data_IF_173867793683
#
_entry.id   IF_173867793683
#
_cell.length_a   1.000
_cell.length_b   1.000
_cell.length_c   1.000
_cell.angle_alpha   90.00
_cell.angle_beta   90.00
_cell.angle_gamma   90.00
#
_symmetry.space_group_name_H-M   'P 1'
#
loop_
_entity.id
_entity.type
_entity.pdbx_description
1 polymer ?
#
# COMPACT_ATOMS: atom_id res chain seq x y z
N UNK A 1 -35.16 10.86 4.18
CA UNK A 1 -33.83 11.42 4.30
C UNK A 1 -33.26 10.23 4.58
N UNK A 2 -32.42 9.57 4.00
CA UNK A 2 -31.59 8.35 3.64
C UNK A 2 -30.56 8.66 4.24
N UNK A 3 -30.19 7.80 5.18
CA UNK A 3 -28.92 7.97 6.09
C UNK A 3 -28.38 6.89 5.06
N UNK A 4 -27.16 6.79 4.56
CA UNK A 4 -26.05 6.02 3.61
C UNK A 4 -25.03 5.73 4.63
N UNK A 5 -25.77 4.21 4.79
CA UNK A 5 -24.65 3.67 5.93
C UNK A 5 -23.75 3.36 5.59
N UNK A 6 -22.04 3.38 5.73
CA UNK A 6 -20.85 3.64 5.30
C UNK A 6 -20.69 1.57 5.05
N UNK A 7 -20.73 1.50 3.67
CA UNK A 7 -20.97 0.18 3.17
C UNK A 7 -19.76 -0.95 3.45
N UNK A 8 -19.73 -1.88 4.04
CA UNK A 8 -19.56 -3.11 4.58
C UNK A 8 -17.97 -3.14 3.63
N UNK A 9 -17.70 -3.39 2.93
CA UNK A 9 -16.61 -3.12 1.94
C UNK A 9 -15.30 -2.04 2.56
N UNK A 10 -16.19 -1.04 3.79
CA UNK A 10 -15.12 -0.17 3.98
C UNK A 10 -14.49 -0.39 5.41
N UNK A 11 -14.32 -1.19 6.11
CA UNK A 11 -14.46 -2.15 7.23
C UNK A 11 -13.66 -3.61 7.28
N UNK A 12 -13.69 -3.97 5.73
CA UNK A 12 -12.96 -5.36 5.35
C UNK A 12 -11.62 -4.54 4.86
N UNK A 13 -12.03 -3.53 4.07
CA UNK A 13 -10.66 -2.82 3.46
C UNK A 13 -9.14 -2.47 4.81
N UNK A 14 -10.09 -1.61 5.82
CA UNK A 14 -8.94 -1.74 6.89
C UNK A 14 -8.72 -3.01 7.48
N UNK A 15 -9.38 -4.23 7.37
CA UNK A 15 -9.14 -5.05 8.47
C UNK A 15 -7.60 -5.95 7.44
N UNK A 16 -8.10 -6.07 6.41
CA UNK A 16 -6.98 -6.88 5.58
C UNK A 16 -5.82 -6.25 5.27
N UNK A 17 -5.99 -4.92 4.93
CA UNK A 17 -5.00 -3.77 5.06
C UNK A 17 -4.25 -3.94 6.22
N UNK A 18 -4.45 -3.97 7.58
CA UNK A 18 -4.02 -4.44 8.60
C UNK A 18 -3.32 -5.69 8.71
N UNK A 19 -4.01 -6.92 8.50
CA UNK A 19 -3.59 -8.07 8.34
C UNK A 19 -2.40 -8.05 7.37
N UNK A 20 -1.93 -7.32 6.57
CA UNK A 20 -0.80 -7.30 4.97
C UNK A 20 0.04 -6.50 5.68
N UNK A 21 -0.45 -5.80 6.70
CA UNK A 21 0.90 -4.84 7.08
C UNK A 21 1.72 -5.88 8.09
N UNK A 22 0.81 -6.69 9.16
CA UNK A 22 1.01 -7.98 9.82
C UNK A 22 2.28 -8.95 9.53
N UNK A 23 1.78 -9.45 8.18
CA UNK A 23 2.13 -10.76 7.56
C UNK A 23 3.54 -10.05 6.08
N UNK A 24 4.03 -9.11 5.71
CA UNK A 24 4.87 -7.97 5.32
C UNK A 24 6.20 -9.57 5.26
N UNK A 25 6.40 -10.22 4.67
CA UNK A 25 7.38 -10.81 4.72
C UNK A 25 9.29 -10.37 4.80
N UNK A 26 9.76 -11.05 5.06
CA UNK A 26 11.36 -10.53 5.73
C UNK A 26 11.44 -9.98 4.45
N UNK A 27 11.56 -10.80 3.11
CA UNK A 27 11.73 -9.77 1.90
C UNK A 27 11.46 -8.66 1.15
N UNK A 28 10.21 -8.38 1.63
CA UNK A 28 9.52 -7.19 1.77
C UNK A 28 10.24 -6.13 2.71
N UNK A 29 10.55 -6.21 3.70
CA UNK A 29 11.39 -5.42 4.74
C UNK A 29 12.95 -5.31 4.24
N UNK A 30 13.40 -6.44 3.75
CA UNK A 30 14.74 -5.92 2.76
C UNK A 30 14.63 -5.27 1.71
N UNK A 31 13.91 -5.22 0.41
CA UNK A 31 13.40 -4.69 -0.27
C UNK A 31 13.20 -3.20 0.15
N UNK A 32 12.39 -3.09 1.12
CA UNK A 32 11.64 -1.59 1.21
C UNK A 32 13.11 -0.89 2.02
N UNK A 33 14.53 -1.82 2.52
CA UNK A 33 15.40 -0.47 3.22
C UNK A 33 16.00 0.05 2.14
N UNK A 34 15.96 -0.84 0.75
CA UNK A 34 16.54 -0.73 -0.41
C UNK A 34 16.09 0.47 -1.05
N UNK A 35 14.36 0.45 -1.02
CA UNK A 35 14.04 0.97 -1.70
C UNK A 35 13.46 2.24 -1.01
N UNK A 36 13.79 2.44 -0.39
CA UNK A 36 13.22 3.74 0.59
C UNK A 36 14.50 5.03 0.61
N UNK A 37 15.83 4.16 0.52
CA UNK A 37 17.18 5.05 0.55
C UNK A 37 17.54 5.33 -1.16
N UNK A 38 16.53 4.78 -1.94
CA UNK A 38 16.88 5.32 -3.56
C UNK A 38 16.94 6.60 -3.38
N UNK A 39 18.34 7.18 -4.21
CA UNK A 39 18.41 8.42 -4.26
C UNK A 39 18.28 9.60 -5.49
N UNK A 40 16.88 8.79 -6.48
CA UNK A 40 16.78 9.20 -7.43
C UNK A 40 15.45 9.98 -7.64
N UNK A 41 16.21 10.97 -7.86
CA UNK A 41 15.38 12.33 -7.74
C UNK A 41 14.26 12.14 -8.83
N UNK A 42 12.59 12.33 -7.77
CA UNK A 42 11.77 11.63 -8.19
C UNK A 42 11.24 10.53 -8.21
N UNK A 43 11.89 9.34 -7.39
CA UNK A 43 11.16 8.60 -7.01
C UNK A 43 10.83 8.18 -5.41
N UNK A 44 9.28 8.50 -5.37
CA UNK A 44 9.31 8.42 -3.71
C UNK A 44 7.94 7.30 -4.10
N UNK A 45 8.92 6.26 -3.40
CA UNK A 45 8.17 4.62 -3.21
C UNK A 45 7.58 4.88 -1.86
N UNK A 46 6.41 4.65 -2.08
CA UNK A 46 5.07 4.70 -0.62
C UNK A 46 4.93 2.75 -0.21
N UNK A 47 4.96 2.68 1.04
CA UNK A 47 4.45 0.85 1.36
C UNK A 47 2.96 0.82 1.22
N UNK A 48 2.83 -0.37 1.24
CA UNK A 48 1.04 -0.37 1.41
C UNK A 48 -0.13 0.57 0.73
N UNK A 49 0.12 0.71 -0.62
CA UNK A 49 -0.71 1.91 -1.28
C UNK A 49 -1.92 1.28 -1.71
N UNK A 50 -3.05 1.84 -1.50
CA UNK A 50 -4.49 1.18 -1.81
C UNK A 50 -4.51 1.91 -3.55
N UNK A 51 -4.79 0.82 -4.25
CA UNK A 51 -4.82 1.23 -5.64
C UNK A 51 -6.11 0.73 -6.04
N UNK A 52 -7.34 1.42 -6.11
CA UNK A 52 -8.83 0.91 -6.64
C UNK A 52 -9.36 -0.94 -5.18
N UNK A 53 -9.28 -1.30 -6.21
CA UNK A 53 -9.84 -2.93 -5.32
C UNK A 53 -8.10 -3.17 -4.53
N UNK A 54 -7.63 -3.17 -5.08
CA UNK A 54 -5.95 -3.81 -4.77
C UNK A 54 -4.76 -2.84 -3.36
N UNK A 55 -4.33 -3.62 -3.06
CA UNK A 55 -3.04 -3.00 -1.99
C UNK A 55 -1.93 -3.40 -2.94
N UNK A 56 -1.08 -2.08 -3.08
CA UNK A 56 0.57 -2.56 -3.47
C UNK A 56 1.17 -2.28 -2.39
N UNK A 57 2.34 -3.56 -2.47
CA UNK A 57 3.36 -3.69 -1.27
C UNK A 57 4.13 -2.18 -1.11
N UNK A 58 4.61 -1.82 -2.87
CA UNK A 58 5.29 -0.90 -2.95
C UNK A 58 4.81 -0.21 -4.21
N UNK A 59 4.36 1.10 -4.25
CA UNK A 59 4.60 1.72 -5.70
C UNK A 59 4.96 3.31 -5.14
N UNK A 60 5.62 3.25 -6.58
CA UNK A 60 6.39 5.07 -7.00
C UNK A 60 5.16 5.81 -7.50
N UNK A 61 4.43 6.42 -7.44
CA UNK A 61 3.25 7.28 -8.58
C UNK A 61 4.21 8.12 -9.23
N UNK A 62 5.31 8.36 -9.64
CA UNK A 62 6.05 9.43 -9.89
C UNK A 62 6.46 8.76 -11.26
N UNK A 63 6.95 7.06 -11.11
CA UNK A 63 6.99 6.78 -12.58
C UNK A 63 6.33 5.81 -12.76
N UNK A 64 4.81 5.71 -12.37
CA UNK A 64 4.24 4.42 -12.19
C UNK A 64 4.29 3.45 -12.36
N UNK A 65 5.35 2.60 -11.21
CA UNK A 65 5.86 1.52 -11.01
C UNK A 65 5.03 0.76 -9.61
N UNK A 66 4.86 -0.26 -9.55
CA UNK A 66 4.28 -1.36 -8.51
C UNK A 66 5.36 -2.21 -8.25
N UNK A 67 5.32 -2.90 -7.18
CA UNK A 67 6.49 -3.96 -6.71
C UNK A 67 5.56 -5.20 -5.92
#
# INVERSE_FOLDING_TARGET
MAEEKPAKLQRFKVANARRLRNNATDAEARLWRHLWKIPIEGTHFRRQVPIGRYFADFACHQIGLII
#
